data_IF_067373617116
#
_entry.id   IF_067373617116
#
_cell.length_a   1.000
_cell.length_b   1.000
_cell.length_c   1.000
_cell.angle_alpha   90.00
_cell.angle_beta   90.00
_cell.angle_gamma   90.00
#
_symmetry.space_group_name_H-M   'P 1'
#
loop_
_entity.id
_entity.type
_entity.pdbx_description
1 polymer ?
#
# COMPACT_ATOMS: atom_id res chain seq x y z
N UNK A 1 -5.96 18.64 -12.46
CA UNK A 1 -5.72 17.68 -11.09
C UNK A 1 -4.43 17.85 -11.10
N UNK A 2 -3.66 17.95 -9.96
CA UNK A 2 -2.30 18.11 -9.62
C UNK A 2 -1.97 16.57 -9.29
N UNK A 3 -0.72 16.15 -10.12
CA UNK A 3 -0.50 14.58 -10.53
C UNK A 3 0.14 14.33 -9.04
N UNK A 4 -0.55 14.39 -7.99
CA UNK A 4 0.51 13.74 -6.92
C UNK A 4 0.25 12.64 -6.98
N UNK A 5 1.53 11.36 -6.37
CA UNK A 5 1.96 10.36 -5.87
C UNK A 5 0.96 9.25 -5.26
N UNK A 6 1.01 10.10 -3.78
CA UNK A 6 -0.17 9.67 -2.99
C UNK A 6 -1.92 10.00 -3.41
N UNK A 7 -2.50 10.38 -4.32
CA UNK A 7 -3.53 10.76 -5.26
C UNK A 7 -3.87 9.08 -5.55
N UNK A 8 -3.01 8.73 -6.40
CA UNK A 8 -2.97 7.97 -7.19
C UNK A 8 -2.96 6.53 -6.23
N UNK A 9 -2.37 6.36 -5.17
CA UNK A 9 -2.44 5.23 -4.13
C UNK A 9 -4.00 5.28 -3.49
N UNK A 10 -4.71 6.36 -3.63
CA UNK A 10 -6.03 6.25 -2.98
C UNK A 10 -7.03 5.50 -3.68
N UNK A 11 -6.71 5.82 -4.73
CA UNK A 11 -7.60 4.81 -6.28
C UNK A 11 -7.32 2.86 -5.84
N UNK A 12 -8.44 2.41 -5.41
CA UNK A 12 -7.89 0.98 -5.41
C UNK A 12 -7.45 0.21 -6.52
N UNK A 13 -8.25 0.45 -7.49
CA UNK A 13 -8.19 -0.08 -8.89
C UNK A 13 -6.83 1.03 -10.14
N UNK A 14 -6.14 2.12 -9.58
CA UNK A 14 -5.43 2.55 -10.28
C UNK A 14 -4.61 1.63 -11.47
N UNK A 15 -4.84 2.03 -12.14
CA UNK A 15 -3.92 1.52 -13.58
C UNK A 15 -2.94 2.62 -14.30
N UNK A 16 -1.78 2.68 -13.81
CA UNK A 16 -0.71 3.59 -14.77
C UNK A 16 -0.94 4.01 -16.28
N UNK A 17 -0.89 4.93 -16.98
CA UNK A 17 -1.34 5.27 -17.93
C UNK A 17 -0.11 5.49 -18.72
N UNK A 18 0.37 5.13 -19.69
CA UNK A 18 1.90 5.86 -20.33
C UNK A 18 1.75 6.97 -20.79
N UNK A 19 3.04 7.54 -20.44
CA UNK A 19 2.58 9.40 -20.21
C UNK A 19 1.63 10.06 -19.23
N UNK A 20 1.48 9.47 -18.13
CA UNK A 20 0.13 10.26 -17.43
C UNK A 20 0.66 9.61 -16.38
N UNK A 21 1.47 9.21 -15.52
CA UNK A 21 1.96 8.57 -14.32
C UNK A 21 2.52 10.17 -13.71
N UNK A 22 2.27 10.07 -12.16
CA UNK A 22 2.84 10.51 -11.40
C UNK A 22 4.48 10.61 -10.98
N UNK A 23 5.21 11.87 -11.24
CA UNK A 23 6.83 11.48 -10.88
C UNK A 23 6.68 10.68 -9.41
N UNK A 24 7.79 10.14 -8.96
CA UNK A 24 8.21 9.82 -7.51
C UNK A 24 8.71 11.11 -6.96
N UNK A 25 8.38 11.47 -5.63
CA UNK A 25 8.97 12.21 -5.02
C UNK A 25 9.22 11.86 -3.55
N UNK A 26 10.14 12.42 -3.12
CA UNK A 26 10.36 12.08 -1.46
C UNK A 26 9.35 12.92 -0.50
N UNK A 27 8.06 13.17 -0.67
CA UNK A 27 7.44 13.71 -0.19
C UNK A 27 6.07 13.11 0.10
N UNK A 28 6.02 11.56 -0.48
CA UNK A 28 4.46 10.84 -0.58
C UNK A 28 4.55 10.03 0.23
N UNK A 29 3.16 9.40 0.25
CA UNK A 29 2.67 8.11 0.54
C UNK A 29 3.37 7.16 -0.77
N UNK A 30 3.79 5.99 -0.79
CA UNK A 30 3.88 5.14 -2.41
C UNK A 30 3.26 3.76 -1.73
N UNK A 31 2.39 3.47 -2.50
CA UNK A 31 1.87 2.01 -2.27
C UNK A 31 2.04 1.45 -3.52
N UNK A 32 2.66 -0.25 -3.46
CA UNK A 32 3.07 -1.11 -3.99
C UNK A 32 2.29 -2.23 -4.48
N UNK A 33 1.49 -3.02 -5.13
CA UNK A 33 1.05 -3.61 -4.81
C UNK A 33 1.43 -5.01 -5.69
N UNK A 34 1.60 -5.92 -5.76
CA UNK A 34 2.81 -6.68 -6.78
C UNK A 34 2.72 -8.16 -6.45
N UNK A 35 2.94 -9.35 -7.60
CA UNK A 35 2.72 -10.34 -7.13
C UNK A 35 3.78 -10.91 -8.07
N UNK A 36 3.84 -12.24 -8.16
CA UNK A 36 5.15 -12.94 -9.02
C UNK A 36 4.39 -14.52 -9.09
N UNK A 37 4.51 -15.82 -10.18
CA UNK A 37 4.51 -16.28 -10.54
C UNK A 37 5.50 -17.87 -10.50
N UNK A 38 5.73 -18.76 -9.58
CA UNK A 38 7.10 -19.57 -9.81
C UNK A 38 6.47 -20.78 -9.75
N UNK A 39 7.18 -21.59 -10.04
CA UNK A 39 7.15 -23.10 -9.85
C UNK A 39 6.36 -23.82 -8.83
N UNK A 40 6.53 -23.24 -7.55
CA UNK A 40 6.61 -23.47 -6.20
C UNK A 40 4.82 -22.48 -5.47
N UNK A 41 5.01 -22.11 -6.85
CA UNK A 41 3.23 -21.24 -6.20
C UNK A 41 2.97 -20.02 -6.71
N UNK A 42 2.11 -18.67 -6.26
CA UNK A 42 2.07 -17.70 -6.62
C UNK A 42 1.79 -16.79 -5.35
N UNK A 43 2.56 -15.41 -5.46
CA UNK A 43 2.66 -14.68 -4.13
C UNK A 43 1.88 -13.24 -4.59
N UNK A 44 1.41 -12.73 -3.85
CA UNK A 44 0.70 -11.74 -3.85
C UNK A 44 0.92 -11.03 -2.51
N UNK A 45 1.28 -9.63 -2.67
CA UNK A 45 2.09 -8.46 -1.76
C UNK A 45 1.55 -7.20 -1.86
N UNK A 46 1.41 -6.47 -0.52
CA UNK A 46 1.22 -5.07 -0.98
C UNK A 46 1.99 -4.50 0.04
N UNK A 47 2.18 -3.09 -0.13
CA UNK A 47 3.07 -2.33 1.20
C UNK A 47 3.31 -1.08 1.07
N UNK A 48 2.95 -0.24 1.34
CA UNK A 48 2.75 0.98 1.74
C UNK A 48 3.76 1.79 2.50
N UNK A 49 4.90 2.80 1.75
CA UNK A 49 5.58 3.44 2.42
C UNK A 49 5.65 4.45 2.22
N UNK A 50 6.28 5.56 3.22
CA UNK A 50 6.46 6.92 3.00
C UNK A 50 8.02 7.22 2.47
N UNK A 51 8.02 8.34 1.52
CA UNK A 51 9.54 8.25 0.78
C UNK A 51 10.06 10.00 1.04
N UNK A 52 9.67 10.26 2.37
CA UNK A 52 10.17 11.68 3.41
C UNK A 52 9.60 11.13 4.83
N UNK A 53 9.11 12.67 5.25
CA UNK A 53 8.42 12.77 6.68
C UNK A 53 6.81 12.27 6.97
N UNK A 54 6.01 11.42 6.96
CA UNK A 54 4.95 11.35 7.45
C UNK A 54 4.04 12.20 8.07
N UNK A 55 2.52 12.81 7.99
CA UNK A 55 2.13 13.57 8.36
C UNK A 55 1.81 12.89 9.64
N UNK A 56 1.16 12.72 10.67
CA UNK A 56 0.17 12.97 12.16
C UNK A 56 -0.36 11.91 11.64
N UNK A 57 -1.58 12.03 10.72
CA UNK A 57 -2.80 11.90 10.22
C UNK A 57 -2.24 10.37 8.92
N UNK A 58 -1.15 10.41 8.05
CA UNK A 58 -0.32 9.33 7.51
C UNK A 58 -0.47 8.17 8.55
N UNK A 59 0.08 8.64 9.68
CA UNK A 59 0.75 7.90 10.61
C UNK A 59 -0.41 6.85 11.08
N UNK A 60 -1.38 7.67 11.57
CA UNK A 60 -2.42 6.92 12.27
C UNK A 60 -3.87 6.22 11.11
N UNK A 61 -3.97 6.26 9.68
CA UNK A 61 -3.95 5.73 8.82
C UNK A 61 -3.23 4.50 8.89
N UNK A 62 -2.28 4.16 8.70
CA UNK A 62 -1.43 3.39 8.58
C UNK A 62 -1.26 2.61 9.44
N UNK A 63 -1.42 3.09 10.75
CA UNK A 63 -1.22 2.53 11.80
C UNK A 63 -2.57 1.34 12.43
N UNK A 64 -3.88 2.04 11.82
CA UNK A 64 -4.90 1.59 12.22
C UNK A 64 -5.03 0.21 11.21
N UNK A 65 -4.57 0.32 9.80
CA UNK A 65 -4.28 -0.64 8.80
C UNK A 65 -3.42 -1.68 9.96
N UNK A 66 -2.42 -1.15 9.93
CA UNK A 66 -1.46 -2.07 10.69
C UNK A 66 -1.85 -2.87 11.73
N UNK A 67 -2.88 -2.44 12.87
CA UNK A 67 -3.44 -3.21 13.88
C UNK A 67 -4.13 -4.13 13.45
N UNK A 68 -5.32 -3.83 12.43
CA UNK A 68 -6.50 -4.67 12.18
C UNK A 68 -5.54 -5.69 10.99
N UNK A 69 -4.48 -5.77 10.63
CA UNK A 69 -3.72 -6.43 9.84
C UNK A 69 -2.85 -7.34 10.91
N UNK A 70 -2.63 -7.15 11.83
CA UNK A 70 -1.46 -7.73 12.99
C UNK A 70 -2.94 -8.67 13.54
N UNK A 71 -4.27 -8.61 13.89
CA UNK A 71 -5.22 -8.85 14.61
C UNK A 71 -5.46 -9.91 13.61
N UNK A 72 -5.80 -10.11 12.58
CA UNK A 72 -5.95 -11.15 11.62
C UNK A 72 -4.70 -12.45 11.77
N UNK A 73 -3.66 -11.76 11.67
CA UNK A 73 -2.42 -12.10 11.47
C UNK A 73 -2.21 -13.14 12.72
N UNK A 74 -3.04 -12.97 13.53
CA UNK A 74 -2.43 -13.23 15.29
C UNK A 74 -4.01 -14.04 15.42
N UNK A 75 -4.94 -14.00 14.75
CA UNK A 75 -6.25 -14.71 15.42
C UNK A 75 -6.41 -16.00 15.76
N UNK A 76 -6.81 -16.58 16.77
CA UNK A 76 -6.72 -17.19 16.97
C UNK A 76 -8.42 -18.17 17.30
N UNK A 77 -8.92 -18.59 15.96
CA UNK A 77 -10.66 -19.05 16.34
C UNK A 77 -10.28 -20.43 16.95
N UNK A 78 -11.51 -19.68 17.75
CA UNK A 78 -11.94 -21.68 18.05
C UNK A 78 -12.55 -22.49 16.76
N UNK A 79 -11.98 -23.04 16.12
CA UNK A 79 -12.51 -23.86 15.00
C UNK A 79 -12.09 -25.20 15.32
N UNK A 80 -12.49 -26.18 15.82
CA UNK A 80 -12.24 -27.55 16.41
C UNK A 80 -11.40 -27.93 17.40
#
# INVERSE_FOLDING_TARGET
MDFFLDANGAIIHYHPVEGQSAPITNTSIYLVDSGGQYLTGTTDVTRTIHLGEPTLEQKNCYTSVLKAHIALAMQVSDNL
#
